data_IF_514533835444
#
_entry.id   IF_514533835444
#
_cell.length_a   1.000
_cell.length_b   1.000
_cell.length_c   1.000
_cell.angle_alpha   90.00
_cell.angle_beta   90.00
_cell.angle_gamma   90.00
#
_symmetry.space_group_name_H-M   'P 1'
#
loop_
_entity.id
_entity.type
_entity.pdbx_description
1 polymer ?
#
# COMPACT_ATOMS: atom_id res chain seq x y z
N UNK A 1 20.84 3.38 -5.46
CA UNK A 1 19.94 2.73 -5.58
C UNK A 1 19.01 3.09 -4.69
N UNK A 2 17.71 3.36 -5.04
CA UNK A 2 16.54 3.70 -4.48
C UNK A 2 16.52 3.43 -3.39
N UNK A 3 16.56 4.03 -1.75
CA UNK A 3 16.43 3.17 -0.77
C UNK A 3 15.00 2.28 -0.62
N UNK A 4 15.02 1.22 -0.25
CA UNK A 4 13.82 0.05 -0.50
C UNK A 4 12.67 1.14 0.87
N UNK A 5 13.36 1.51 1.35
CA UNK A 5 11.92 2.34 2.56
C UNK A 5 11.52 3.10 1.93
N UNK A 6 11.96 3.55 0.85
CA UNK A 6 10.90 4.88 -0.04
C UNK A 6 10.22 4.50 -1.27
N UNK A 7 10.02 3.00 -0.96
CA UNK A 7 9.20 2.33 -2.17
C UNK A 7 7.97 2.65 -1.96
N UNK A 8 7.04 2.88 -2.56
CA UNK A 8 5.50 3.38 -2.57
C UNK A 8 4.94 2.12 -1.94
N UNK A 9 4.89 0.79 -2.41
CA UNK A 9 4.31 -0.45 -2.20
C UNK A 9 4.48 -0.67 -0.34
N UNK A 10 6.33 -0.37 -0.33
CA UNK A 10 6.48 -0.29 1.47
C UNK A 10 5.80 0.89 2.19
N UNK A 11 5.10 1.86 1.65
CA UNK A 11 4.71 2.87 2.80
C UNK A 11 3.15 3.13 2.22
N UNK A 12 2.76 2.30 1.33
CA UNK A 12 0.98 2.29 0.97
C UNK A 12 0.24 0.70 1.85
N UNK A 13 1.09 -0.16 1.35
CA UNK A 13 0.35 -1.82 1.46
C UNK A 13 0.23 -1.92 2.86
N UNK A 14 1.27 -1.35 3.98
CA UNK A 14 0.71 -1.53 5.82
C UNK A 14 -0.39 -0.92 6.11
N UNK A 15 -0.14 0.48 5.65
CA UNK A 15 -1.49 1.67 6.46
C UNK A 15 -2.77 0.70 6.21
N UNK A 16 -2.66 0.40 4.58
CA UNK A 16 -3.93 -0.92 3.75
C UNK A 16 -4.32 -1.31 4.58
N UNK A 17 -3.47 -2.43 4.90
CA UNK A 17 -3.47 -3.59 5.60
C UNK A 17 -4.12 -3.27 6.83
N UNK A 18 -3.51 -2.26 7.60
CA UNK A 18 -4.30 -2.27 8.96
C UNK A 18 -5.24 -1.52 8.28
N UNK A 19 -5.79 -0.85 7.90
CA UNK A 19 -7.19 -0.07 7.80
C UNK A 19 -8.19 -1.26 7.16
N UNK A 20 -7.62 -2.33 6.62
CA UNK A 20 -8.94 -3.30 6.28
C UNK A 20 -9.68 -3.88 7.79
N UNK A 21 -8.17 -4.32 8.25
CA UNK A 21 -8.04 -5.24 9.47
C UNK A 21 -8.91 -4.10 10.33
N UNK A 22 -8.99 -2.95 10.66
CA UNK A 22 -10.03 -1.65 11.22
C UNK A 22 -10.96 -1.86 10.59
N UNK A 23 -11.29 -1.90 9.20
CA UNK A 23 -12.73 -1.81 8.67
C UNK A 23 -13.45 -3.21 9.12
N UNK A 24 -12.87 -4.54 9.26
CA UNK A 24 -13.31 -5.56 9.52
C UNK A 24 -13.65 -6.04 10.54
N UNK A 25 -13.17 -5.33 11.53
CA UNK A 25 -12.50 -5.81 13.20
C UNK A 25 -14.21 -5.95 13.47
N UNK A 26 -15.51 -4.70 13.21
CA UNK A 26 -17.19 -4.76 13.42
C UNK A 26 -17.52 -5.92 12.72
N UNK A 27 -18.01 -6.83 13.38
CA UNK A 27 -18.95 -8.41 13.68
C UNK A 27 -20.46 -7.81 12.76
N UNK A 28 -20.14 -6.66 11.57
CA UNK A 28 -20.99 -7.30 10.37
C UNK A 28 -20.51 -7.89 9.43
N UNK A 29 -21.95 -8.20 8.89
CA UNK A 29 -22.06 -9.54 8.12
C UNK A 29 -21.36 -9.10 7.17
N UNK A 30 -20.36 -8.58 6.60
CA UNK A 30 -20.08 -7.73 5.38
C UNK A 30 -19.96 -9.22 4.45
N UNK A 31 -20.51 -9.36 3.46
CA UNK A 31 -20.56 -10.13 1.95
C UNK A 31 -18.89 -10.14 1.98
N UNK A 32 -18.22 -11.52 2.28
CA UNK A 32 -16.95 -11.96 1.51
C UNK A 32 -16.26 -11.02 0.27
N UNK A 33 -16.13 -10.34 0.12
CA UNK A 33 -15.05 -9.84 -0.67
C UNK A 33 -14.36 -10.85 -1.84
N UNK A 34 -15.03 -11.46 -2.47
CA UNK A 34 -14.42 -12.80 -3.54
C UNK A 34 -12.81 -12.05 -3.86
N UNK A 35 -11.94 -13.25 -3.51
CA UNK A 35 -10.35 -12.99 -3.90
C UNK A 35 -10.24 -11.97 -5.07
N UNK A 36 -9.98 -10.51 -4.93
CA UNK A 36 -9.53 -9.50 -6.38
C UNK A 36 -7.96 -9.64 -6.11
N UNK A 37 -7.35 -10.55 -6.80
CA UNK A 37 -5.79 -10.37 -7.37
C UNK A 37 -5.31 -9.02 -8.27
N UNK A 38 -4.13 -8.32 -7.20
CA UNK A 38 -3.98 -6.97 -8.34
C UNK A 38 -2.62 -7.80 -8.32
N UNK A 39 -2.12 -7.63 -10.25
CA UNK A 39 -0.78 -7.91 -10.54
C UNK A 39 0.05 -6.86 -11.13
N UNK A 40 1.46 -6.58 -10.42
CA UNK A 40 2.13 -5.37 -10.59
C UNK A 40 3.55 -6.53 -11.75
N UNK A 41 3.75 -6.13 -12.95
CA UNK A 41 4.85 -6.61 -13.93
C UNK A 41 6.08 -6.17 -13.19
N UNK A 42 6.87 -7.27 -13.32
CA UNK A 42 8.30 -6.67 -12.34
C UNK A 42 9.70 -7.17 -13.04
N UNK A 43 9.01 -6.63 -14.52
CA UNK A 43 10.64 -7.30 -15.39
C UNK A 43 10.01 -8.31 -15.94
N UNK A 44 11.41 -9.03 -16.50
CA UNK A 44 11.49 -10.45 -17.30
C UNK A 44 12.20 -11.20 -16.60
N UNK A 45 11.77 -12.36 -16.92
CA UNK A 45 12.90 -13.87 -16.93
C UNK A 45 13.89 -13.65 -18.13
N UNK A 46 14.84 -13.79 -18.48
CA UNK A 46 15.32 -14.14 -19.05
C UNK A 46 16.76 -15.18 -18.97
N UNK A 47 16.48 -15.82 -19.82
CA UNK A 47 17.84 -16.88 -20.16
C UNK A 47 18.68 -17.05 -21.48
N UNK A 48 20.03 -16.66 -21.10
CA UNK A 48 20.61 -16.49 -22.54
C UNK A 48 20.17 -15.33 -23.52
N UNK A 49 19.84 -14.09 -23.00
CA UNK A 49 19.68 -12.76 -23.01
C UNK A 49 17.87 -12.68 -23.64
N UNK A 50 17.79 -14.10 -23.99
CA UNK A 50 15.88 -14.06 -24.44
C UNK A 50 14.60 -14.44 -23.41
N UNK A 51 14.36 -13.80 -23.38
CA UNK A 51 12.60 -13.46 -22.28
C UNK A 51 11.99 -14.65 -22.79
N UNK A 52 11.62 -15.87 -21.50
CA UNK A 52 11.32 -16.85 -21.28
C UNK A 52 10.23 -16.60 -20.18
N UNK A 53 9.68 -15.33 -19.81
CA UNK A 53 8.99 -15.39 -18.81
C UNK A 53 8.53 -13.91 -18.46
N UNK A 54 7.94 -13.87 -17.41
CA UNK A 54 7.64 -12.38 -16.84
C UNK A 54 7.82 -12.77 -15.03
N UNK A 55 8.22 -11.36 -14.65
CA UNK A 55 8.26 -11.60 -12.90
C UNK A 55 6.87 -10.46 -12.47
N UNK A 56 6.34 -10.80 -11.87
CA UNK A 56 5.33 -10.70 -11.40
C UNK A 56 5.28 -10.20 -10.07
N UNK A 57 4.77 -9.35 -9.38
CA UNK A 57 4.25 -8.81 -8.02
C UNK A 57 3.10 -9.39 -7.79
N UNK A 58 2.27 -10.38 -6.80
CA UNK A 58 1.01 -10.33 -6.86
C UNK A 58 0.24 -9.72 -5.44
N UNK A 59 -0.48 -8.93 -5.05
CA UNK A 59 -1.26 -8.45 -3.98
C UNK A 59 -2.51 -9.12 -3.75
N UNK A 60 -2.74 -9.64 -3.32
CA UNK A 60 -4.55 -10.31 -3.33
C UNK A 60 -5.01 -9.89 -1.68
N UNK A 61 -6.40 -10.51 -1.92
CA UNK A 61 -7.02 -10.22 -0.64
C UNK A 61 -7.75 -11.05 -0.21
N UNK A 62 -7.72 -11.71 1.06
CA UNK A 62 -8.60 -12.77 1.49
C UNK A 62 -8.26 -13.34 2.70
N UNK A 63 -9.31 -13.56 3.56
CA UNK A 63 -9.61 -13.57 5.10
C UNK A 63 -9.33 -12.79 5.57
N UNK A 64 -9.92 -11.28 5.13
CA UNK A 64 -9.90 -10.19 5.74
C UNK A 64 -8.16 -9.82 6.26
N UNK A 65 -7.36 -10.41 5.33
CA UNK A 65 -6.17 -10.14 5.21
C UNK A 65 -5.62 -9.56 3.78
N UNK A 66 -4.96 -8.67 3.78
CA UNK A 66 -3.92 -8.16 2.51
C UNK A 66 -2.30 -8.99 2.30
N UNK A 67 -2.00 -10.09 1.53
CA UNK A 67 -1.11 -10.62 1.15
C UNK A 67 -0.21 -10.42 -0.22
N UNK A 68 1.03 -10.09 -0.24
CA UNK A 68 2.05 -9.90 -1.11
C UNK A 68 3.39 -11.02 -1.76
N UNK A 69 3.37 -11.05 -2.95
CA UNK A 69 3.77 -12.45 -3.46
C UNK A 69 4.98 -12.09 -4.91
N UNK A 70 6.14 -11.91 -4.57
CA UNK A 70 6.85 -11.86 -6.04
C UNK A 70 6.86 -13.67 -6.86
N UNK A 71 6.58 -13.86 -7.85
CA UNK A 71 6.33 -14.81 -8.65
C UNK A 71 7.33 -14.68 -10.25
N UNK A 72 7.79 -15.78 -10.57
CA UNK A 72 7.96 -16.02 -12.16
C UNK A 72 6.89 -16.75 -12.65
N UNK A 73 6.93 -16.58 -13.99
CA UNK A 73 5.60 -17.16 -14.37
C UNK A 73 6.33 -18.36 -15.42
N UNK A 74 7.56 -17.84 -15.35
CA UNK A 74 8.63 -19.46 -16.28
C UNK A 74 9.15 -20.73 -15.05
N UNK A 75 9.94 -20.00 -13.92
CA UNK A 75 10.47 -21.01 -13.40
C UNK A 75 10.33 -21.13 -11.82
N UNK A 76 9.57 -22.48 -11.30
CA UNK A 76 9.44 -22.11 -9.72
C UNK A 76 10.96 -21.91 -9.05
N UNK A 77 11.93 -22.36 -9.90
CA UNK A 77 13.20 -22.27 -8.98
C UNK A 77 14.04 -21.07 -8.98
N UNK A 78 13.25 -19.76 -9.88
CA UNK A 78 14.03 -18.65 -9.88
C UNK A 78 13.75 -18.24 -8.66
N UNK A 79 14.88 -16.83 -8.45
CA UNK A 79 15.72 -16.28 -7.04
C UNK A 79 14.44 -15.36 -6.99
N UNK A 80 13.94 -14.70 -8.08
CA UNK A 80 12.64 -13.79 -7.93
C UNK A 80 11.37 -14.38 -7.07
N UNK A 81 11.42 -15.79 -7.19
CA UNK A 81 10.09 -16.31 -5.92
C UNK A 81 10.20 -15.83 -4.70
N UNK A 82 9.31 -15.29 -4.15
CA UNK A 82 9.30 -14.83 -2.76
C UNK A 82 8.24 -15.79 -1.79
N UNK A 83 8.62 -15.99 -0.84
CA UNK A 83 7.68 -16.75 -0.18
C UNK A 83 6.38 -15.25 0.48
N UNK A 84 5.22 -15.88 1.04
CA UNK A 84 4.10 -15.11 0.97
C UNK A 84 3.94 -14.21 2.33
N UNK A 85 4.24 -12.62 1.98
CA UNK A 85 4.34 -12.07 3.02
C UNK A 85 3.02 -11.34 3.43
N UNK A 86 2.44 -10.89 4.59
CA UNK A 86 1.41 -10.22 5.28
C UNK A 86 1.39 -8.81 4.87
N UNK A 87 0.86 -8.13 4.16
CA UNK A 87 0.89 -6.80 3.78
C UNK A 87 0.73 -5.91 4.59
N UNK A 88 0.78 -5.91 5.93
CA UNK A 88 0.85 -5.44 7.05
C UNK A 88 2.39 -5.42 7.66
N UNK A 89 3.25 -6.28 7.33
CA UNK A 89 4.78 -6.43 7.62
C UNK A 89 5.72 -5.57 6.62
N UNK A 90 5.79 -4.32 7.33
CA UNK A 90 6.94 -3.53 6.38
C UNK A 90 8.09 -4.15 6.19
N UNK A 91 8.50 -4.55 6.51
CA UNK A 91 9.87 -4.84 6.57
C UNK A 91 10.05 -5.96 5.70
N UNK A 92 9.13 -7.46 5.53
CA UNK A 92 9.22 -7.77 4.60
C UNK A 92 9.05 -7.24 3.45
N UNK A 93 7.65 -6.21 2.96
CA UNK A 93 7.64 -5.66 1.90
C UNK A 93 9.12 -5.39 1.37
N UNK A 94 10.04 -5.05 1.43
CA UNK A 94 11.04 -3.96 1.84
C UNK A 94 12.11 -5.54 0.62
N UNK A 95 11.89 -6.82 1.35
CA UNK A 95 12.44 -7.42 0.61
C UNK A 95 11.85 -8.24 -0.64
N UNK A 96 10.85 -7.55 -1.29
CA UNK A 96 10.24 -8.09 -2.16
C UNK A 96 11.06 -7.31 -3.55
N UNK A 97 11.47 -7.87 -4.56
CA UNK A 97 12.07 -7.19 -5.68
C UNK A 97 11.02 -6.53 -6.59
N UNK A 98 10.50 -5.23 -6.07
CA UNK A 98 9.66 -4.13 -6.93
C UNK A 98 10.30 -3.92 -7.98
N UNK A 99 11.57 -3.73 -8.10
CA UNK A 99 12.27 -3.35 -9.49
C UNK A 99 11.78 -3.61 -10.88
N UNK A 100 11.20 -2.64 -11.60
CA UNK A 100 10.35 -2.72 -12.56
C UNK A 100 9.18 -2.68 -12.58
N UNK A 101 8.51 -2.42 -11.53
CA UNK A 101 7.39 -2.14 -11.26
C UNK A 101 7.05 -0.75 -11.33
N UNK A 102 5.99 -0.27 -12.14
CA UNK A 102 5.64 1.27 -12.59
C UNK A 102 5.05 1.80 -11.83
N UNK A 103 5.87 2.81 -10.83
CA UNK A 103 5.74 3.70 -10.10
C UNK A 103 5.13 4.51 -10.30
N UNK A 104 4.24 5.00 -11.80
CA UNK A 104 3.70 5.94 -12.20
C UNK A 104 1.78 5.83 -11.78
N UNK A 105 1.89 4.34 -12.39
CA UNK A 105 0.49 3.89 -12.17
C UNK A 105 0.23 3.04 -10.91
N UNK A 106 1.30 2.59 -10.11
CA UNK A 106 0.76 2.18 -8.64
C UNK A 106 -0.11 2.75 -7.86
N UNK A 107 -0.56 3.92 -7.96
CA UNK A 107 -1.34 4.75 -7.06
C UNK A 107 -2.91 3.99 -7.80
N UNK A 108 -3.06 4.45 -8.94
CA UNK A 108 -4.43 4.45 -9.48
C UNK A 108 -4.32 2.53 -9.67
N UNK A 109 -3.57 1.48 -9.82
CA UNK A 109 -3.96 0.45 -9.76
C UNK A 109 -4.25 0.10 -8.45
N UNK A 110 -3.75 0.40 -7.46
CA UNK A 110 -4.69 0.41 -6.07
C UNK A 110 -5.66 0.85 -5.92
N UNK A 111 -6.32 2.14 -6.03
CA UNK A 111 -7.06 2.89 -6.52
C UNK A 111 -8.79 2.09 -6.97
N UNK A 112 -7.69 1.45 -8.14
CA UNK A 112 -9.01 0.20 -8.94
C UNK A 112 -9.48 -1.09 -8.11
N UNK A 113 -8.03 -1.37 -7.57
CA UNK A 113 -8.36 -3.09 -6.83
C UNK A 113 -9.03 -2.30 -5.66
N UNK A 114 -8.78 -1.22 -4.82
CA UNK A 114 -10.05 -1.02 -3.86
C UNK A 114 -11.31 -0.67 -4.17
N UNK A 115 -11.45 0.29 -5.14
CA UNK A 115 -13.21 0.27 -5.84
C UNK A 115 -13.52 -0.82 -6.34
N UNK A 116 -12.74 -2.17 -6.66
CA UNK A 116 -13.43 -3.40 -7.10
C UNK A 116 -13.82 -3.99 -6.36
N UNK A 117 -13.39 -3.94 -4.91
CA UNK A 117 -13.41 -4.45 -3.48
C UNK A 117 -14.47 -4.23 -3.11
N UNK A 118 -15.17 -3.31 -3.33
CA UNK A 118 -16.56 -2.20 -3.20
C UNK A 118 -16.28 -2.32 -1.76
N UNK A 119 -15.69 -1.80 -1.00
CA UNK A 119 -15.89 -1.47 0.41
C UNK A 119 -16.68 -0.03 0.53
N UNK A 120 -17.34 -0.01 1.89
CA UNK A 120 -18.12 1.41 2.13
C UNK A 120 -17.34 2.49 1.97
N UNK A 121 -17.49 3.70 1.01
CA UNK A 121 -16.25 4.42 0.77
C UNK A 121 -16.00 5.20 2.04
N UNK A 122 -17.00 5.97 2.89
CA UNK A 122 -16.53 6.85 4.04
C UNK A 122 -16.18 5.78 5.11
N UNK A 123 -16.21 4.70 5.48
CA UNK A 123 -15.55 4.22 6.43
C UNK A 123 -13.85 3.35 6.16
N UNK A 124 -13.78 3.52 4.83
CA UNK A 124 -12.50 2.94 4.61
C UNK A 124 -11.67 3.88 5.08
N UNK A 125 -12.22 5.34 4.22
CA UNK A 125 -11.42 6.60 4.26
C UNK A 125 -10.92 6.71 5.84
N UNK A 126 -12.14 6.89 6.90
CA UNK A 126 -11.73 7.24 8.39
C UNK A 126 -11.04 5.50 8.72
N UNK A 127 -10.50 4.39 8.36
CA UNK A 127 -9.65 3.47 9.21
C UNK A 127 -8.96 3.86 8.38
N UNK A 128 -8.33 4.49 7.51
CA UNK A 128 -7.15 4.75 6.80
C UNK A 128 -6.73 6.38 7.73
N UNK A 129 -7.63 7.09 7.83
CA UNK A 129 -7.17 8.31 8.84
C UNK A 129 -7.05 7.89 10.63
N UNK A 130 -7.61 6.95 10.51
CA UNK A 130 -7.00 6.10 12.06
C UNK A 130 -6.56 5.20 12.27
N UNK A 131 -5.25 4.53 11.58
CA UNK A 131 -4.50 3.70 11.34
C UNK A 131 -3.09 4.62 11.31
N UNK A 132 -3.20 5.97 10.44
CA UNK A 132 -2.30 7.02 10.27
C UNK A 132 -2.45 7.79 11.54
N UNK A 133 -2.78 7.91 12.26
CA UNK A 133 -2.99 8.38 13.40
C UNK A 133 -2.67 7.24 14.89
N UNK A 134 -2.98 6.55 14.56
CA UNK A 134 -2.37 5.33 15.57
C UNK A 134 -0.92 4.83 15.78
N UNK A 135 -0.46 4.50 14.07
CA UNK A 135 0.49 4.04 13.66
C UNK A 135 1.77 5.00 13.87
N UNK A 136 1.56 6.39 14.14
CA UNK A 136 2.73 7.32 13.79
C UNK A 136 2.42 8.18 15.51
N UNK A 137 3.31 8.43 15.72
CA UNK A 137 3.98 9.22 17.02
C UNK A 137 3.67 10.61 16.66
N UNK A 138 2.27 10.87 17.72
CA UNK A 138 2.03 12.52 17.03
C UNK A 138 1.83 13.35 18.56
N UNK A 139 2.15 14.13 18.42
CA UNK A 139 2.54 15.14 17.04
C UNK A 139 3.93 14.88 16.74
N UNK A 140 3.87 14.76 14.89
CA UNK A 140 5.07 14.56 14.00
C UNK A 140 5.82 15.59 13.50
N UNK A 141 7.03 15.81 13.65
CA UNK A 141 7.92 16.93 13.09
C UNK A 141 8.58 16.17 11.54
N UNK A 142 8.52 16.76 10.49
CA UNK A 142 9.03 15.89 9.57
C UNK A 142 10.34 16.09 9.45
N UNK A 143 10.95 15.74 8.86
CA UNK A 143 12.45 16.02 8.32
C UNK A 143 12.91 17.38 8.01
N UNK A 144 11.87 17.91 7.50
CA UNK A 144 12.21 19.33 7.27
C UNK A 144 11.60 20.63 8.20
N UNK A 145 11.33 19.85 9.46
CA UNK A 145 11.40 20.55 10.39
C UNK A 145 9.49 21.44 10.41
N UNK A 146 9.23 20.82 9.65
CA UNK A 146 7.37 20.64 9.65
C UNK A 146 6.59 19.71 10.94
N UNK A 147 5.65 20.67 11.56
CA UNK A 147 5.11 19.75 13.00
C UNK A 147 3.45 19.77 12.44
N UNK A 148 2.97 18.45 12.64
CA UNK A 148 1.73 18.15 12.40
C UNK A 148 0.65 17.39 13.69
N UNK A 149 -0.39 18.08 13.52
CA UNK A 149 -0.71 17.24 15.01
C UNK A 149 -1.19 16.04 14.93
N UNK A 150 -1.87 15.88 13.55
CA UNK A 150 -2.64 14.32 13.29
C UNK A 150 -2.13 14.81 11.41
N UNK A 151 -2.87 13.39 11.26
CA UNK A 151 -2.79 12.64 9.99
C UNK A 151 -3.85 13.63 9.19
N UNK A 152 -4.93 14.03 9.87
CA UNK A 152 -5.93 14.62 8.91
C UNK A 152 -5.74 16.05 8.83
N UNK A 153 -4.36 16.25 9.49
CA UNK A 153 -4.28 18.09 9.46
C UNK A 153 -2.70 17.68 8.16
N UNK A 154 -2.09 16.71 7.98
CA UNK A 154 -1.16 16.84 7.31
C UNK A 154 -2.07 16.35 5.90
N UNK A 155 -2.66 15.68 5.52
CA UNK A 155 -3.50 15.53 4.35
C UNK A 155 -4.14 16.61 3.84
N UNK A 156 -5.12 17.58 4.57
CA UNK A 156 -5.44 18.43 3.45
C UNK A 156 -4.51 19.48 3.50
N UNK A 157 -3.13 19.80 3.80
CA UNK A 157 -2.38 20.89 3.35
C UNK A 157 -2.00 20.54 2.24
N UNK A 158 -2.51 21.78 1.42
CA UNK A 158 -2.36 22.12 -0.28
C UNK A 158 -3.00 20.69 -1.02
N UNK A 159 -4.04 20.38 -0.49
CA UNK A 159 -5.38 19.65 -1.05
C UNK A 159 -5.75 19.98 -2.41
N UNK A 160 -5.44 19.06 -3.34
CA UNK A 160 -5.48 19.13 -5.06
C UNK A 160 -7.33 19.98 -5.22
N UNK A 161 -7.35 20.61 -6.07
CA UNK A 161 -9.22 21.21 -6.25
C UNK A 161 -10.02 20.18 -6.57
N UNK A 162 -9.02 19.19 -7.75
CA UNK A 162 -10.01 18.29 -8.93
C UNK A 162 -10.46 16.71 -7.92
N UNK A 163 -9.29 16.81 -6.43
CA UNK A 163 -9.72 15.62 -5.67
C UNK A 163 -10.89 16.03 -4.85
N UNK A 164 -12.04 15.62 -5.05
CA UNK A 164 -13.04 15.79 -4.48
C UNK A 164 -14.33 14.88 -4.18
N UNK A 165 -14.64 14.74 -2.92
CA UNK A 165 -15.03 13.75 -2.12
C UNK A 165 -16.30 12.50 -3.33
N UNK A 166 -16.91 14.23 -4.58
CA UNK A 166 -17.91 13.45 -5.83
C UNK A 166 -17.13 12.67 -6.89
N UNK A 167 -15.79 12.97 -7.24
CA UNK A 167 -14.91 11.81 -7.70
C UNK A 167 -14.02 11.25 -6.66
N UNK A 168 -14.91 9.59 -6.70
CA UNK A 168 -14.45 8.61 -5.48
C UNK A 168 -13.06 8.21 -5.87
N UNK A 169 -12.83 7.96 -7.42
CA UNK A 169 -11.46 7.83 -7.84
C UNK A 169 -10.27 8.69 -7.37
N UNK A 170 -10.38 9.43 -8.08
CA UNK A 170 -9.34 11.08 -7.57
C UNK A 170 -9.04 10.98 -5.93
N UNK A 171 -10.06 11.53 -5.71
CA UNK A 171 -10.26 11.19 -4.22
C UNK A 171 -9.42 10.17 -3.19
N UNK A 172 -9.96 9.11 -3.45
CA UNK A 172 -9.11 8.03 -2.78
C UNK A 172 -7.41 8.12 -3.36
N UNK A 173 -7.24 7.48 -4.89
CA UNK A 173 -6.10 8.29 -4.77
C UNK A 173 -5.09 9.39 -4.14
N UNK A 174 -5.51 10.35 -4.32
CA UNK A 174 -5.03 11.28 -3.47
C UNK A 174 -4.97 11.02 -2.10
N UNK A 175 -5.76 10.39 -1.55
CA UNK A 175 -5.65 9.89 0.19
C UNK A 175 -4.83 8.76 0.48
N UNK A 176 -5.07 7.99 -0.45
CA UNK A 176 -3.49 6.37 -0.55
C UNK A 176 -2.06 7.46 -0.83
N UNK A 177 -1.96 8.38 -1.96
CA UNK A 177 -0.63 9.06 -1.81
C UNK A 177 -0.20 9.65 0.00
N UNK A 178 -1.11 10.38 -0.13
CA UNK A 178 -0.96 11.25 1.48
C UNK A 178 -0.82 10.27 2.93
N UNK A 179 -0.87 8.89 2.89
CA UNK A 179 -0.82 8.02 3.29
C UNK A 179 0.51 7.38 3.14
N UNK A 180 0.82 6.81 1.96
CA UNK A 180 2.36 7.02 1.83
C UNK A 180 3.28 7.80 2.31
N UNK A 181 3.15 9.03 2.07
CA UNK A 181 4.11 10.02 2.33
C UNK A 181 3.82 10.38 3.98
N UNK A 182 2.90 10.16 4.49
CA UNK A 182 3.00 9.90 5.92
C UNK A 182 3.39 8.74 6.71
N UNK A 183 3.32 8.01 6.44
CA UNK A 183 4.17 6.49 6.50
C UNK A 183 5.98 6.91 6.14
N UNK A 184 5.97 7.49 5.14
CA UNK A 184 7.18 7.69 4.80
C UNK A 184 8.29 8.60 5.96
N UNK A 185 7.27 9.47 5.93
CA UNK A 185 8.07 10.83 7.02
C UNK A 185 8.20 10.60 8.29
N UNK A 186 7.10 9.52 8.54
CA UNK A 186 7.31 8.56 10.29
C UNK A 186 7.91 7.85 10.25
N UNK A 187 8.81 7.04 9.50
CA UNK A 187 9.85 6.00 9.02
C UNK A 187 10.80 6.89 9.20
N UNK A 188 11.07 8.10 8.57
CA UNK A 188 12.38 8.55 8.35
C UNK A 188 13.05 9.44 9.76
N UNK A 189 12.01 9.67 10.40
CA UNK A 189 12.20 10.12 11.36
C UNK A 189 11.90 9.43 13.16
N UNK A 190 11.65 8.02 12.77
CA UNK A 190 11.69 7.09 13.70
C UNK A 190 10.43 7.51 14.67
N UNK A 191 9.22 8.10 14.26
CA UNK A 191 8.50 8.34 14.58
C UNK A 191 7.22 7.19 14.05
N UNK A 192 7.51 5.81 13.46
CA UNK A 192 6.65 5.00 13.07
C UNK A 192 6.69 3.53 14.26
N UNK A 193 5.54 3.03 14.45
CA UNK A 193 5.01 2.19 15.53
C UNK A 193 4.21 1.44 14.69
N UNK A 194 4.33 0.07 14.17
CA UNK A 194 3.46 -0.96 13.63
C UNK A 194 3.27 -1.34 14.48
N UNK A 195 1.57 -2.42 14.09
CA UNK A 195 1.33 -2.94 15.33
C UNK A 195 1.83 -4.64 15.32
N UNK A 196 1.80 -5.18 16.31
CA UNK A 196 2.74 -5.79 16.91
C UNK A 196 2.17 -7.45 16.36
#
# INVERSE_FOLDING_TARGET
MTDRSELYPVNTIPPLTWAMQLYFKKDFKFKEPGTIELVFPAGDHKELMQKKGEHRVHLWFTDQKVFVRARCTHSSKCDFNGTRIQGGDREGLMNIPWEGTDDRSFFRAITKWLLRINLEFVPLIRSLTTVCDRYVQIPMTTKYGRTFEKFDEYRRNRWPKDAKPNDRPRFLEEVLVRVCFWIQSAADVGALHPPD
#
